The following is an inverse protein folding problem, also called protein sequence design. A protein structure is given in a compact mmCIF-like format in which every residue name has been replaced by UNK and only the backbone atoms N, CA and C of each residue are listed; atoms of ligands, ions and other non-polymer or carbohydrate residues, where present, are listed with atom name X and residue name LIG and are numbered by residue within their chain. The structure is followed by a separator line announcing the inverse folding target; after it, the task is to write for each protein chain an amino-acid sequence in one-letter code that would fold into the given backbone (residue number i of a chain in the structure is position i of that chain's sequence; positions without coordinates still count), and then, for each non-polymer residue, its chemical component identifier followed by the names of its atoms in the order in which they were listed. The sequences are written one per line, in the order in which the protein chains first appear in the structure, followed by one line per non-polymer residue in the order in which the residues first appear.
data_IF_995918331244
#
_entry.id   IF_995918331244
#
_cell.length_a   1.000
_cell.length_b   1.000
_cell.length_c   1.000
_cell.angle_alpha   90.00
_cell.angle_beta   90.00
_cell.angle_gamma   90.00
#
_symmetry.space_group_name_H-M   'P 1'
#
loop_
_entity.id
_entity.type
_entity.pdbx_description
1 polymer ?
#
# COMPACT_ATOMS: atom_id res chain seq x y z
N UNK A 1 -17.04 -26.94 -67.26
CA UNK A 1 -17.29 -26.32 -66.44
C UNK A 1 -16.83 -26.41 -64.98
N UNK A 2 -15.48 -25.98 -64.66
CA UNK A 2 -15.43 -25.94 -63.28
C UNK A 2 -15.91 -25.21 -62.29
N UNK A 3 -16.79 -25.76 -61.33
CA UNK A 3 -17.42 -24.53 -60.70
C UNK A 3 -15.94 -24.61 -59.08
N UNK A 4 -15.40 -23.21 -59.58
CA UNK A 4 -14.60 -22.54 -58.75
C UNK A 4 -15.33 -22.44 -56.98
N UNK A 5 -15.47 -23.23 -56.32
CA UNK A 5 -16.23 -22.70 -54.92
C UNK A 5 -14.99 -21.63 -54.39
N UNK A 6 -15.56 -20.24 -54.44
CA UNK A 6 -14.52 -19.45 -53.70
C UNK A 6 -14.98 -19.84 -52.45
N UNK A 7 -13.54 -19.54 -51.59
CA UNK A 7 -13.23 -20.17 -50.22
C UNK A 7 -13.82 -18.56 -49.96
N UNK A 8 -14.81 -18.83 -48.53
CA UNK A 8 -15.54 -17.10 -47.94
C UNK A 8 -14.13 -16.69 -47.69
N UNK A 9 -14.32 -15.37 -47.91
CA UNK A 9 -12.70 -14.08 -47.64
C UNK A 9 -12.72 -14.27 -46.39
N UNK A 10 -12.13 -13.97 -45.84
CA UNK A 10 -11.00 -13.54 -44.53
C UNK A 10 -10.98 -12.18 -44.17
N UNK A 11 -10.43 -11.76 -42.85
CA UNK A 11 -10.32 -10.40 -42.52
C UNK A 11 -9.12 -11.06 -41.71
N UNK A 12 -8.43 -10.43 -41.36
CA UNK A 12 -7.16 -10.84 -40.81
C UNK A 12 -7.14 -9.10 -39.86
N UNK A 13 -7.34 -9.82 -38.50
CA UNK A 13 -7.47 -8.79 -37.26
C UNK A 13 -6.64 -9.49 -36.23
N UNK A 14 -5.69 -8.08 -36.07
CA UNK A 14 -4.59 -8.61 -34.61
C UNK A 14 -3.99 -10.29 -34.92
N UNK A 15 -3.75 -9.84 -36.15
CA UNK A 15 -3.07 -11.91 -36.69
C UNK A 15 -3.79 -13.26 -36.24
N UNK A 16 -5.41 -12.94 -36.14
CA UNK A 16 -6.13 -13.66 -36.29
C UNK A 16 -7.29 -13.64 -37.37
N UNK A 17 -7.43 -14.76 -37.78
CA UNK A 17 -8.13 -14.54 -39.32
C UNK A 17 -9.95 -14.96 -39.01
N UNK A 18 -10.39 -13.89 -39.63
CA UNK A 18 -11.98 -13.90 -39.21
C UNK A 18 -12.73 -13.96 -40.76
N UNK A 19 -13.22 -14.95 -40.50
CA UNK A 19 -14.26 -15.04 -41.95
C UNK A 19 -15.84 -14.13 -42.11
N UNK A 20 -15.54 -13.64 -43.31
CA UNK A 20 -16.83 -12.78 -43.92
C UNK A 20 -17.55 -13.50 -44.06
N UNK A 21 -18.59 -13.27 -43.21
CA UNK A 21 -20.30 -14.10 -42.69
C UNK A 21 -21.07 -13.55 -44.00
N UNK A 22 -21.50 -14.04 -44.85
CA UNK A 22 -22.45 -14.02 -45.92
C UNK A 22 -23.56 -13.09 -45.91
N UNK A 23 -23.52 -12.34 -44.89
CA UNK A 23 -24.80 -11.24 -45.05
C UNK A 23 -24.30 -9.70 -45.46
N UNK A 24 -24.65 -9.62 -46.03
CA UNK A 24 -24.06 -7.87 -46.27
C UNK A 24 -24.85 -7.54 -45.31
N UNK A 25 -24.02 -6.26 -45.01
CA UNK A 25 -23.82 -5.10 -43.89
C UNK A 25 -25.16 -4.38 -43.93
N UNK A 26 -25.76 -4.05 -42.99
CA UNK A 26 -27.41 -2.92 -43.27
C UNK A 26 -26.66 -1.55 -44.21
N UNK A 27 -27.33 -0.78 -45.05
CA UNK A 27 -27.04 0.08 -45.75
C UNK A 27 -26.73 1.35 -44.74
N UNK A 28 -27.41 1.08 -43.79
CA UNK A 28 -26.96 2.39 -42.46
C UNK A 28 -25.75 2.50 -41.43
N UNK A 29 -24.97 1.68 -41.88
CA UNK A 29 -23.95 0.96 -40.95
C UNK A 29 -22.70 2.10 -41.44
N UNK A 30 -22.53 1.76 -42.79
CA UNK A 30 -21.37 2.77 -42.79
C UNK A 30 -21.65 3.71 -42.80
N UNK A 31 -22.45 4.74 -42.91
CA UNK A 31 -22.10 6.44 -42.55
C UNK A 31 -22.40 6.19 -41.15
N UNK A 32 -22.79 5.15 -40.21
CA UNK A 32 -23.31 5.21 -38.38
C UNK A 32 -21.33 4.73 -38.04
N UNK A 33 -20.94 4.07 -38.92
CA UNK A 33 -19.03 4.01 -38.50
C UNK A 33 -18.43 5.13 -38.75
N UNK A 34 -18.90 5.96 -40.02
CA UNK A 34 -17.84 7.07 -40.52
C UNK A 34 -18.41 8.54 -39.27
N UNK A 35 -19.14 8.63 -38.74
CA UNK A 35 -20.07 9.51 -37.99
C UNK A 35 -19.19 9.63 -36.67
N UNK A 36 -18.63 8.27 -36.32
CA UNK A 36 -18.04 7.24 -35.51
C UNK A 36 -16.54 7.60 -35.09
N UNK A 37 -16.03 7.89 -36.43
CA UNK A 37 -14.33 8.05 -36.58
C UNK A 37 -13.76 6.83 -36.90
N UNK A 38 -14.57 5.76 -38.08
CA UNK A 38 -14.02 4.71 -38.33
C UNK A 38 -14.39 4.15 -39.83
N UNK A 39 -14.06 3.46 -40.44
CA UNK A 39 -14.59 2.52 -41.91
C UNK A 39 -15.23 1.27 -41.32
N UNK A 40 -16.71 0.94 -41.59
CA UNK A 40 -16.95 -0.12 -41.76
C UNK A 40 -16.55 -1.24 -42.90
N UNK A 41 -15.32 -2.21 -42.06
CA UNK A 41 -15.31 -3.00 -44.08
C UNK A 41 -15.52 -4.01 -43.97
N UNK A 42 -16.27 -4.65 -43.32
CA UNK A 42 -17.63 -5.90 -43.80
C UNK A 42 -17.94 -7.16 -41.94
N UNK A 43 -18.83 -7.82 -42.49
CA UNK A 43 -19.35 -8.42 -41.32
C UNK A 43 -18.48 -9.69 -40.95
N UNK A 44 -17.99 -10.13 -40.04
CA UNK A 44 -17.24 -11.27 -39.61
C UNK A 44 -18.06 -12.29 -38.61
N UNK A 45 -17.47 -13.35 -38.51
CA UNK A 45 -17.76 -14.45 -38.03
C UNK A 45 -19.16 -14.65 -37.69
N UNK A 46 -19.98 -14.10 -37.36
CA UNK A 46 -21.83 -14.39 -37.19
C UNK A 46 -22.02 -12.85 -37.80
N UNK A 47 -23.52 -13.21 -37.40
CA UNK A 47 -24.73 -11.99 -37.87
C UNK A 47 -24.07 -10.51 -36.87
N UNK A 48 -23.27 -11.31 -35.52
CA UNK A 48 -23.77 -10.11 -34.62
C UNK A 48 -22.18 -9.58 -34.59
N UNK A 49 -21.20 -9.66 -35.36
CA UNK A 49 -20.09 -8.87 -35.61
C UNK A 49 -19.55 -8.00 -36.76
N UNK A 50 -18.66 -7.30 -36.78
CA UNK A 50 -18.09 -6.34 -37.54
C UNK A 50 -17.23 -6.09 -37.74
N UNK A 51 -15.50 -5.62 -38.71
CA UNK A 51 -14.45 -5.17 -38.85
C UNK A 51 -14.72 -3.93 -38.82
N UNK A 52 -14.65 -3.16 -38.22
CA UNK A 52 -13.96 -1.49 -38.54
C UNK A 52 -12.47 -0.90 -38.08
N UNK A 53 -12.32 -0.64 -39.17
CA UNK A 53 -10.59 0.36 -39.27
C UNK A 53 -10.97 1.41 -39.05
N UNK A 54 -9.79 2.43 -37.83
CA UNK A 54 -9.95 3.22 -37.34
C UNK A 54 -9.58 4.52 -38.26
N UNK A 55 -9.99 5.65 -38.55
CA UNK A 55 -9.26 6.92 -38.76
C UNK A 55 -8.21 7.59 -38.70
N UNK A 56 -8.18 7.31 -37.37
CA UNK A 56 -6.92 8.06 -36.31
C UNK A 56 -5.63 6.84 -36.81
N UNK A 57 -5.96 6.09 -36.79
CA UNK A 57 -4.53 5.29 -36.67
C UNK A 57 -4.82 4.03 -37.86
N UNK A 58 -5.84 3.58 -38.53
CA UNK A 58 -5.43 2.61 -39.37
C UNK A 58 -6.24 1.08 -38.39
N UNK A 59 -6.05 1.11 -37.57
CA UNK A 59 -5.85 -0.52 -37.00
C UNK A 59 -7.27 -0.90 -36.98
N UNK A 60 -7.58 -2.01 -37.44
CA UNK A 60 -8.70 -2.75 -37.65
C UNK A 60 -9.20 -3.41 -36.02
N UNK A 61 -10.64 -3.59 -35.94
CA UNK A 61 -11.02 -4.10 -34.65
C UNK A 61 -12.49 -5.02 -35.17
N UNK A 62 -12.37 -5.99 -34.38
CA UNK A 62 -13.67 -6.77 -34.49
C UNK A 62 -14.89 -6.26 -33.65
N UNK A 63 -15.91 -5.45 -33.73
CA UNK A 63 -16.77 -5.26 -32.74
C UNK A 63 -18.40 -6.13 -32.68
N UNK A 64 -19.02 -5.83 -31.88
CA UNK A 64 -19.88 -6.32 -32.12
C UNK A 64 -20.87 -4.83 -32.67
N UNK A 65 -21.45 -5.44 -33.50
CA UNK A 65 -22.78 -4.71 -34.17
C UNK A 65 -23.88 -3.80 -33.41
N UNK A 66 -24.02 -4.15 -31.84
CA UNK A 66 -24.41 -3.18 -31.49
C UNK A 66 -24.00 -2.00 -30.62
N UNK A 67 -22.75 -2.37 -30.42
CA UNK A 67 -21.58 -1.26 -29.94
C UNK A 67 -21.39 -0.81 -31.31
N UNK A 68 -21.00 -1.34 -32.53
CA UNK A 68 -21.29 0.33 -33.78
C UNK A 68 -22.29 1.23 -33.36
N UNK A 69 -24.07 0.54 -33.48
CA UNK A 69 -25.24 0.92 -33.47
C UNK A 69 -25.10 2.11 -32.24
N UNK A 70 -25.06 1.73 -30.96
CA UNK A 70 -25.76 2.25 -29.95
C UNK A 70 -24.70 2.43 -28.96
N UNK A 71 -23.53 2.09 -29.10
CA UNK A 71 -22.49 2.83 -28.27
C UNK A 71 -21.19 3.88 -29.30
N UNK A 72 -20.20 4.76 -28.75
CA UNK A 72 -18.87 4.55 -28.90
C UNK A 72 -18.06 3.04 -28.94
N UNK A 73 -17.46 2.87 -30.29
CA UNK A 73 -16.30 1.53 -30.64
C UNK A 73 -15.22 3.05 -29.83
N UNK A 74 -14.56 1.95 -29.03
CA UNK A 74 -12.98 1.77 -28.81
C UNK A 74 -11.99 1.58 -29.86
N UNK A 75 -11.04 2.33 -30.23
CA UNK A 75 -10.06 1.64 -30.90
C UNK A 75 -8.90 1.47 -30.59
N UNK A 76 -8.22 0.25 -30.24
CA UNK A 76 -7.20 -0.40 -29.26
C UNK A 76 -5.99 0.11 -29.93
N UNK A 77 -5.79 0.20 -30.82
CA UNK A 77 -4.83 0.74 -31.71
C UNK A 77 -4.52 2.64 -30.60
N UNK A 78 -5.32 3.17 -30.61
CA UNK A 78 -5.57 4.47 -30.67
C UNK A 78 -5.30 4.39 -28.86
N UNK A 79 -5.86 3.70 -28.02
CA UNK A 79 -5.57 3.18 -26.97
C UNK A 79 -4.20 2.76 -26.49
N UNK A 80 -3.41 2.15 -27.34
CA UNK A 80 -1.94 1.43 -26.74
C UNK A 80 -1.27 2.66 -27.13
N UNK A 81 -1.18 3.71 -28.04
CA UNK A 81 -0.43 4.64 -28.63
C UNK A 81 -0.79 5.84 -27.91
N UNK A 82 -2.00 5.95 -26.80
CA UNK A 82 -1.99 6.99 -25.70
C UNK A 82 -1.10 6.57 -25.12
N UNK A 83 -0.97 5.41 -24.22
CA UNK A 83 -0.81 4.88 -23.62
C UNK A 83 1.04 4.59 -23.19
N UNK A 84 1.59 4.19 -24.69
CA UNK A 84 2.85 4.58 -25.03
C UNK A 84 3.37 5.37 -24.96
N UNK A 85 2.79 6.34 -25.38
CA UNK A 85 3.14 7.82 -25.23
C UNK A 85 3.60 8.54 -23.86
N UNK A 86 1.89 8.33 -22.92
CA UNK A 86 2.44 8.52 -21.55
C UNK A 86 3.75 8.07 -20.61
N UNK A 87 3.69 6.81 -21.32
CA UNK A 87 4.78 6.06 -20.43
C UNK A 87 6.68 6.91 -21.43
N UNK A 88 6.25 7.12 -22.23
CA UNK A 88 7.44 7.54 -22.78
C UNK A 88 7.68 8.95 -22.20
N UNK A 89 7.01 10.05 -22.05
CA UNK A 89 6.80 11.32 -21.43
C UNK A 89 7.66 11.08 -20.59
N UNK A 90 7.66 9.89 -19.40
CA UNK A 90 7.76 9.56 -18.02
C UNK A 90 9.11 8.78 -18.18
N UNK A 91 10.03 9.07 -19.75
CA UNK A 91 10.89 8.03 -20.05
C UNK A 91 11.07 6.52 -19.89
N UNK A 92 9.43 6.05 -19.22
CA UNK A 92 9.30 4.60 -19.62
C UNK A 92 8.94 3.67 -20.66
N UNK A 93 9.07 2.38 -20.93
CA UNK A 93 8.46 1.63 -22.58
C UNK A 93 7.49 1.07 -22.05
N UNK A 94 6.21 1.03 -22.74
CA UNK A 94 5.36 0.22 -22.77
C UNK A 94 5.35 -1.28 -22.88
N UNK A 95 5.39 -2.42 -22.44
CA UNK A 95 6.01 -3.29 -22.74
C UNK A 95 5.42 -4.32 -23.20
N UNK A 96 3.80 -4.12 -22.15
CA UNK A 96 3.15 -5.64 -22.74
C UNK A 96 2.15 -4.98 -21.83
N UNK A 97 0.68 -5.34 -21.99
CA UNK A 97 -0.73 -5.34 -21.46
C UNK A 97 -0.32 -6.54 -19.88
N UNK A 98 -0.97 -6.52 -19.11
CA UNK A 98 -1.18 -7.55 -17.85
C UNK A 98 -2.31 -7.95 -18.46
N UNK A 99 -2.15 -9.48 -18.61
CA UNK A 99 -3.22 -10.51 -18.68
C UNK A 99 -4.35 -10.88 -18.22
N UNK A 100 -4.06 -10.53 -16.52
CA UNK A 100 -4.92 -10.47 -15.46
C UNK A 100 -5.77 -8.91 -15.58
N UNK A 101 -5.92 -8.05 -16.05
CA UNK A 101 -6.62 -6.74 -15.55
C UNK A 101 -6.02 -5.86 -17.13
N UNK A 102 -7.03 -5.74 -17.76
CA UNK A 102 -7.56 -4.58 -18.35
C UNK A 102 -6.96 -3.10 -18.67
N UNK A 103 -7.12 -2.80 -17.12
CA UNK A 103 -6.33 -1.87 -16.42
C UNK A 103 -5.04 -1.67 -16.29
N UNK A 104 -4.29 -2.43 -15.90
CA UNK A 104 -2.41 -2.59 -15.81
C UNK A 104 -1.93 -2.91 -17.02
N UNK A 105 -0.86 -2.26 -17.20
CA UNK A 105 0.53 -2.58 -18.28
C UNK A 105 1.79 -2.75 -17.49
N UNK A 106 2.48 -3.60 -18.76
CA UNK A 106 4.15 -3.66 -17.58
C UNK A 106 4.56 -2.49 -18.36
N UNK A 107 5.66 -1.76 -17.42
CA UNK A 107 6.49 -0.65 -18.52
C UNK A 107 7.47 -1.22 -17.95
N UNK A 108 8.65 -0.65 -18.76
CA UNK A 108 10.65 -0.74 -17.96
C UNK A 108 10.47 0.37 -18.03
N UNK A 109 10.98 0.82 -17.01
CA UNK A 109 11.48 2.44 -16.42
C UNK A 109 13.05 2.47 -16.95
N UNK A 110 13.44 3.94 -16.79
CA UNK A 110 14.62 4.34 -17.13
C UNK A 110 16.07 3.14 -16.21
N UNK A 111 15.50 3.05 -15.06
CA UNK A 111 16.17 1.80 -14.36
C UNK A 111 16.45 0.40 -15.03
N UNK A 112 16.01 0.38 -16.28
CA UNK A 112 16.07 -1.35 -16.75
C UNK A 112 14.97 -2.05 -15.87
N UNK A 113 14.43 -1.87 -14.72
CA UNK A 113 13.04 -2.61 -14.28
C UNK A 113 11.96 -2.08 -15.15
N UNK A 114 11.45 -3.51 -14.84
CA UNK A 114 9.81 -3.29 -15.60
C UNK A 114 8.89 -3.52 -14.32
N UNK A 115 7.72 -2.77 -13.87
CA UNK A 115 7.22 -2.12 -13.36
C UNK A 115 5.43 -2.15 -13.93
N UNK A 116 4.80 -3.31 -13.17
CA UNK A 116 3.33 -3.62 -13.62
C UNK A 116 2.59 -2.26 -12.79
N UNK A 117 2.17 -1.28 -13.59
CA UNK A 117 1.23 -0.44 -13.36
C UNK A 117 0.19 0.11 -13.74
N UNK A 118 -1.31 0.64 -13.52
CA UNK A 118 -2.38 1.12 -14.01
C UNK A 118 -2.18 1.99 -14.92
N UNK A 119 -2.75 1.97 -15.91
CA UNK A 119 -2.40 2.97 -16.95
C UNK A 119 -3.17 4.60 -17.02
N UNK A 120 -4.27 4.65 -16.01
CA UNK A 120 -4.47 5.68 -15.38
C UNK A 120 -3.63 6.42 -14.53
N UNK A 121 -2.52 6.07 -14.19
CA UNK A 121 -1.76 6.11 -13.09
C UNK A 121 -0.39 6.75 -13.73
N UNK A 122 -0.20 6.37 -14.80
CA UNK A 122 0.64 6.56 -15.65
C UNK A 122 0.22 7.56 -16.56
N UNK A 123 -0.60 7.73 -17.20
CA UNK A 123 -1.04 8.49 -17.52
C UNK A 123 -0.97 10.27 -16.82
N UNK A 124 -1.43 10.34 -15.31
CA UNK A 124 -1.79 11.37 -14.77
C UNK A 124 -0.16 11.65 -14.05
N UNK A 125 0.44 10.68 -14.18
CA UNK A 125 2.04 11.02 -14.10
C UNK A 125 2.30 11.33 -15.15
N UNK A 126 2.29 11.29 -16.09
CA UNK A 126 2.84 11.60 -17.54
C UNK A 126 2.49 13.57 -17.74
N UNK A 127 1.36 14.09 -17.15
CA UNK A 127 0.36 14.91 -17.48
C UNK A 127 0.98 15.72 -15.92
N UNK A 128 2.45 15.36 -15.15
CA UNK A 128 2.57 16.01 -14.31
C UNK A 128 2.43 16.10 -12.91
N UNK A 129 2.16 14.74 -12.28
CA UNK A 129 0.59 14.78 -11.55
C UNK A 129 1.80 14.27 -10.51
N UNK A 130 2.43 13.13 -10.37
CA UNK A 130 3.43 12.84 -9.63
C UNK A 130 4.66 11.66 -10.29
N UNK A 131 5.83 11.60 -9.86
CA UNK A 131 7.04 10.56 -10.72
C UNK A 131 6.39 8.98 -10.34
N UNK A 132 6.67 8.27 -11.65
CA UNK A 132 6.58 7.01 -11.29
C UNK A 132 7.44 6.64 -10.59
N UNK A 133 7.71 5.78 -9.79
CA UNK A 133 8.36 4.64 -8.83
C UNK A 133 8.63 3.44 -9.23
N UNK A 134 9.97 3.38 -9.09
CA UNK A 134 10.48 2.07 -9.18
C UNK A 134 10.81 1.33 -7.43
N UNK A 135 9.67 0.20 -7.70
CA UNK A 135 10.24 -0.32 -6.16
C UNK A 135 11.44 -1.03 -6.08
N UNK A 136 11.90 -1.82 -6.97
CA UNK A 136 13.35 -2.52 -7.31
C UNK A 136 14.49 -1.59 -6.95
N UNK A 137 14.90 -0.25 -7.47
CA UNK A 137 16.03 0.80 -6.73
C UNK A 137 15.08 1.65 -5.61
N UNK A 138 14.04 1.75 -5.26
CA UNK A 138 14.05 1.84 -3.44
C UNK A 138 13.90 1.02 -2.34
N UNK A 139 14.08 -0.38 -2.98
CA UNK A 139 14.42 -1.35 -1.77
C UNK A 139 16.23 -1.32 -2.00
N UNK A 140 16.83 -1.01 -2.77
CA UNK A 140 17.98 -1.24 -3.38
C UNK A 140 18.57 0.30 -2.29
N UNK A 141 18.37 1.52 -2.63
CA UNK A 141 18.06 2.48 -1.87
C UNK A 141 18.32 2.12 -0.28
N UNK A 142 16.87 2.21 0.15
CA UNK A 142 17.06 1.62 1.47
C UNK A 142 17.90 0.86 2.02
N UNK A 143 18.91 -0.55 1.29
CA UNK A 143 19.97 -0.87 1.65
C UNK A 143 21.47 -0.41 1.29
N UNK A 144 21.87 0.58 0.73
CA UNK A 144 22.50 1.13 0.89
C UNK A 144 22.49 2.63 1.77
N UNK A 145 21.34 2.90 2.29
CA UNK A 145 21.59 3.54 3.73
C UNK A 145 21.61 3.29 4.77
N UNK A 146 21.24 2.24 4.76
CA UNK A 146 21.07 1.28 5.82
C UNK A 146 22.64 0.37 6.15
N UNK A 147 23.53 0.24 4.89
CA UNK A 147 24.90 -0.09 5.23
C UNK A 147 25.71 1.23 6.08
N UNK A 148 25.56 2.50 5.33
CA UNK A 148 26.39 3.45 5.88
C UNK A 148 26.05 3.28 7.73
N UNK A 149 24.81 3.27 8.40
CA UNK A 149 24.57 2.91 9.21
C UNK A 149 25.09 1.65 10.19
N UNK A 150 26.11 0.92 9.18
CA UNK A 150 25.99 -1.13 9.77
C UNK A 150 24.84 -1.71 9.78
N UNK A 151 23.95 -1.10 9.20
CA UNK A 151 22.89 -2.10 9.33
C UNK A 151 22.79 -2.81 7.53
N UNK A 152 22.08 -4.24 7.57
CA UNK A 152 21.97 -4.99 6.46
C UNK A 152 20.07 -4.94 6.32
N UNK A 153 19.41 -4.57 4.51
CA UNK A 153 18.09 -5.10 4.61
C UNK A 153 18.11 -6.07 4.59
N UNK A 154 17.02 -6.40 5.50
CA UNK A 154 16.85 -8.49 5.26
C UNK A 154 15.69 -8.08 4.55
N UNK A 155 14.67 -6.98 4.19
CA UNK A 155 13.40 -6.93 3.63
C UNK A 155 12.27 -6.36 4.09
N UNK A 156 10.73 -6.74 3.92
CA UNK A 156 9.73 -6.20 4.21
C UNK A 156 9.63 -6.30 5.88
N UNK A 157 9.13 -5.56 6.68
CA UNK A 157 8.70 -5.41 8.05
C UNK A 157 8.37 -6.40 8.27
N UNK A 158 7.99 -7.00 9.56
CA UNK A 158 6.89 -7.89 9.98
C UNK A 158 5.66 -7.39 10.71
N UNK A 159 4.54 -7.59 9.87
CA UNK A 159 3.15 -7.14 9.71
C UNK A 159 3.49 -6.60 8.82
N UNK A 160 2.42 -6.28 8.36
CA UNK A 160 2.07 -5.08 7.11
C UNK A 160 1.90 -3.45 7.95
N UNK A 161 3.06 -3.02 7.88
CA UNK A 161 3.41 -1.91 8.79
C UNK A 161 4.50 -1.01 7.28
N UNK A 162 3.52 -0.26 6.63
CA UNK A 162 3.81 0.95 5.22
C UNK A 162 4.91 1.91 6.15
N UNK A 163 6.03 1.83 5.40
CA UNK A 163 7.04 3.09 5.91
C UNK A 163 8.15 2.03 6.98
N UNK A 164 7.90 0.80 7.25
CA UNK A 164 9.28 -0.18 7.76
C UNK A 164 9.74 -0.75 6.79
N UNK A 165 11.03 -1.42 7.41
CA UNK A 165 11.07 -2.28 6.87
C UNK A 165 12.36 -3.03 8.17
N UNK A 166 12.22 -4.47 7.84
CA UNK A 166 13.27 -5.50 8.25
C UNK A 166 14.86 -5.12 8.28
N UNK A 167 15.61 -5.05 9.36
CA UNK A 167 16.99 -4.74 8.90
C UNK A 167 18.03 -5.47 10.21
N UNK A 168 18.88 -5.88 9.76
CA UNK A 168 19.62 -6.77 10.54
C UNK A 168 21.09 -5.96 10.65
N UNK A 169 21.65 -5.67 11.77
CA UNK A 169 22.54 -5.07 12.83
C UNK A 169 24.07 -5.55 12.31
N UNK A 170 24.97 -4.93 12.20
CA UNK A 170 26.39 -5.77 12.00
C UNK A 170 26.64 -6.93 13.55
N UNK A 171 25.96 -6.65 14.33
CA UNK A 171 25.73 -7.83 15.86
C UNK A 171 25.12 -8.66 15.31
N UNK A 172 24.46 -9.06 14.33
CA UNK A 172 23.51 -9.95 14.25
C UNK A 172 21.92 -9.89 14.37
N UNK A 173 21.42 -8.48 15.20
CA UNK A 173 20.38 -9.14 15.75
C UNK A 173 19.48 -7.67 14.54
N UNK A 174 18.38 -8.77 14.22
CA UNK A 174 16.97 -8.40 13.59
C UNK A 174 16.13 -7.13 14.00
N UNK A 175 15.47 -6.25 13.42
CA UNK A 175 15.05 -5.34 13.98
C UNK A 175 13.84 -4.60 12.49
N UNK A 176 12.68 -4.09 13.30
CA UNK A 176 11.87 -3.50 12.04
C UNK A 176 12.54 -2.16 12.72
N UNK A 177 12.75 -1.03 11.64
CA UNK A 177 12.80 0.34 11.77
C UNK A 177 12.49 1.17 10.58
N UNK A 178 12.18 2.04 10.95
CA UNK A 178 11.48 2.94 9.95
C UNK A 178 12.30 3.65 9.23
N UNK A 179 12.10 3.39 7.98
CA UNK A 179 12.66 3.99 6.13
C UNK A 179 13.12 4.95 6.78
N UNK A 180 12.19 6.78 7.74
CA UNK A 180 13.16 7.76 7.90
C UNK A 180 13.98 7.75 8.37
N UNK A 181 13.78 7.54 9.70
CA UNK A 181 15.04 6.88 10.97
C UNK A 181 16.36 6.14 10.33
N UNK A 182 16.22 5.00 9.72
CA UNK A 182 16.99 4.25 8.96
C UNK A 182 17.77 5.54 7.50
N UNK A 183 17.24 6.45 7.25
CA UNK A 183 18.13 7.28 6.49
C UNK A 183 19.00 8.26 7.17
N UNK A 184 18.14 8.44 8.19
CA UNK A 184 19.39 9.50 9.20
C UNK A 184 20.07 9.22 9.87
N UNK A 185 19.89 7.58 10.42
CA UNK A 185 20.82 6.81 11.02
C UNK A 185 20.20 7.29 12.31
N UNK A 186 18.94 7.76 12.61
CA UNK A 186 18.40 7.63 14.03
C UNK A 186 17.83 6.37 14.40
N UNK A 187 18.32 5.27 14.38
CA UNK A 187 18.28 3.96 14.78
C UNK A 187 19.44 3.32 15.36
N UNK A 188 18.87 3.01 16.79
CA UNK A 188 19.40 1.55 17.76
C UNK A 188 19.65 0.87 17.51
N UNK A 189 20.64 -0.32 18.05
CA UNK A 189 19.98 -1.67 18.07
C UNK A 189 19.74 -2.15 19.40
N UNK A 190 18.95 -3.01 19.74
CA UNK A 190 17.74 -2.90 20.58
C UNK A 190 18.47 -4.45 21.00
N UNK A 191 19.99 -4.71 20.85
CA UNK A 191 20.17 -6.12 21.54
C UNK A 191 22.13 -5.53 21.84
N UNK A 192 22.63 -4.52 21.04
CA UNK A 192 23.89 -4.58 21.29
C UNK A 192 24.27 -2.57 22.09
N UNK A 193 22.97 -1.60 21.43
CA UNK A 193 23.12 -0.34 21.60
C UNK A 193 23.28 -0.08 23.17
N UNK A 194 24.44 1.19 23.70
CA UNK A 194 24.67 1.40 24.83
C UNK A 194 24.24 2.32 25.72
N UNK A 195 22.66 2.77 24.68
CA UNK A 195 22.00 3.68 24.71
C UNK A 195 20.22 2.92 25.21
N UNK A 196 19.46 4.14 25.73
CA UNK A 196 18.21 3.50 26.29
C UNK A 196 17.17 2.19 25.34
N UNK A 197 17.81 2.53 24.11
CA UNK A 197 17.09 1.32 23.24
C UNK A 197 17.30 -0.04 23.40
N UNK A 198 18.91 0.30 23.38
CA UNK A 198 19.32 -1.78 23.95
C UNK A 198 19.17 -2.03 25.40
N UNK A 199 19.54 -1.19 26.15
CA UNK A 199 19.85 -1.41 27.74
C UNK A 199 18.40 -2.17 27.86
N UNK A 200 18.47 -3.22 28.72
CA UNK A 200 17.05 -3.60 29.65
C UNK A 200 16.00 -2.48 30.09
N UNK A 201 14.76 -2.57 29.79
CA UNK A 201 13.84 -1.78 30.22
C UNK A 201 12.59 -2.55 30.92
N UNK A 202 11.93 -1.77 31.23
CA UNK A 202 10.57 -2.51 32.16
C UNK A 202 9.15 -2.10 31.74
N UNK A 203 8.34 -2.77 30.99
CA UNK A 203 7.00 -2.38 31.01
C UNK A 203 6.30 -2.44 32.50
N UNK A 204 5.44 -1.78 32.31
CA UNK A 204 4.78 -1.30 34.19
C UNK A 204 3.65 -1.22 34.08
N UNK A 205 2.47 -1.53 35.31
CA UNK A 205 1.35 -1.47 35.18
C UNK A 205 1.12 -0.22 36.65
N UNK A 206 0.51 1.06 36.58
CA UNK A 206 0.43 2.11 38.01
C UNK A 206 -0.79 1.79 38.16
N UNK A 207 -0.78 2.01 39.45
CA UNK A 207 -2.82 2.24 39.65
C UNK A 207 -2.64 3.62 40.55
N UNK A 208 -3.20 4.59 40.01
CA UNK A 208 -2.90 5.86 40.89
C UNK A 208 -4.14 6.64 41.16
N UNK A 209 -4.87 6.67 42.62
CA UNK A 209 -6.46 7.00 42.80
C UNK A 209 -6.42 8.89 42.88
N UNK A 210 -5.77 9.24 41.78
CA UNK A 210 -6.23 10.59 41.37
C UNK A 210 -7.69 10.94 41.73
N UNK A 211 -7.87 12.30 42.18
CA UNK A 211 -8.87 12.89 43.02
C UNK A 211 -10.05 13.06 41.98
N UNK A 212 -11.27 11.76 42.17
CA UNK A 212 -12.26 11.75 41.60
C UNK A 212 -12.55 10.80 40.30
N UNK A 213 -11.22 10.03 40.05
CA UNK A 213 -10.97 9.61 38.73
C UNK A 213 -10.02 8.38 39.13
N UNK A 214 -9.76 7.26 40.06
CA UNK A 214 -8.55 6.45 39.58
C UNK A 214 -8.51 5.75 39.06
N UNK A 215 -7.43 5.73 37.78
CA UNK A 215 -6.73 5.63 36.48
C UNK A 215 -5.74 4.44 37.18
N UNK A 216 -5.33 3.48 36.08
CA UNK A 216 -4.50 2.35 35.71
C UNK A 216 -3.50 2.95 34.78
N UNK A 217 -2.00 2.86 35.57
CA UNK A 217 -1.42 3.56 33.95
C UNK A 217 -0.44 2.45 33.08
N UNK A 218 -0.40 2.36 32.26
CA UNK A 218 0.21 1.10 31.82
C UNK A 218 1.11 2.01 31.11
N UNK A 219 3.02 1.73 30.90
CA UNK A 219 3.90 2.11 30.22
C UNK A 219 4.81 1.23 30.55
N UNK A 220 6.00 2.48 29.61
CA UNK A 220 7.37 1.60 29.65
C UNK A 220 8.61 2.49 30.80
N UNK A 221 9.81 2.16 31.07
CA UNK A 221 10.75 3.03 32.20
C UNK A 221 11.73 1.95 32.26
N UNK A 222 13.44 2.10 32.13
CA UNK A 222 14.09 1.71 32.82
C UNK A 222 13.87 1.67 34.02
N UNK A 223 13.65 2.79 35.44
CA UNK A 223 13.48 2.67 36.88
C UNK A 223 11.68 3.23 36.73
N UNK A 224 10.92 2.14 36.88
CA UNK A 224 9.46 2.02 37.17
C UNK A 224 9.45 3.39 38.40
N UNK A 225 9.85 2.77 40.10
CA UNK A 225 10.01 3.10 40.99
C UNK A 225 10.04 4.93 40.80
N UNK A 226 11.08 5.48 40.11
CA UNK A 226 11.74 6.72 40.00
C UNK A 226 10.66 7.51 39.00
N UNK A 227 9.97 6.94 37.95
CA UNK A 227 9.12 7.32 36.89
C UNK A 227 7.39 7.92 37.92
N UNK A 228 6.74 6.69 38.57
CA UNK A 228 6.01 6.69 39.43
C UNK A 228 6.13 8.23 40.46
N UNK A 229 7.18 7.96 40.93
CA UNK A 229 7.21 8.91 42.49
C UNK A 229 8.11 10.47 41.44
N UNK A 230 8.77 10.49 40.75
CA UNK A 230 8.88 11.35 40.23
C UNK A 230 8.79 12.66 38.72
N UNK A 231 8.47 11.48 38.32
CA UNK A 231 8.53 11.98 36.66
C UNK A 231 6.83 12.05 36.25
N UNK A 232 5.68 11.90 36.54
CA UNK A 232 4.56 11.67 36.49
C UNK A 232 3.50 12.90 37.09
N UNK A 233 4.73 13.94 37.37
CA UNK A 233 4.03 15.70 38.30
C UNK A 233 2.91 14.89 39.24
N UNK A 234 2.70 13.73 39.70
CA UNK A 234 1.44 13.07 40.77
C UNK A 234 1.50 13.88 41.95
N UNK A 235 0.94 14.59 42.28
CA UNK A 235 0.93 15.25 43.96
C UNK A 235 1.14 14.40 44.96
N UNK A 236 2.25 14.72 46.22
CA UNK A 236 2.40 13.80 46.90
C UNK A 236 1.59 13.01 47.82
N UNK A 237 0.17 13.46 48.09
CA UNK A 237 -0.73 13.16 48.47
C UNK A 237 -1.92 12.24 47.84
N UNK A 238 -1.43 12.01 46.73
CA UNK A 238 -2.49 11.08 45.42
C UNK A 238 -1.58 9.16 46.13
N UNK A 239 -2.21 8.55 46.77
CA UNK A 239 -1.78 7.05 46.45
C UNK A 239 -1.41 6.36 45.12
N UNK A 240 -0.41 6.05 45.08
CA UNK A 240 -0.12 5.63 44.04
C UNK A 240 0.60 4.00 44.63
N UNK A 241 0.34 3.38 43.47
CA UNK A 241 0.61 1.04 43.72
C UNK A 241 1.12 0.63 42.78
N UNK A 242 2.23 0.17 42.80
CA UNK A 242 2.71 -0.78 41.43
C UNK A 242 2.21 -2.19 41.81
N UNK A 243 1.23 -2.16 40.38
CA UNK A 243 0.51 -3.47 40.39
C UNK A 243 1.29 -4.21 39.55
N UNK A 244 2.04 -3.89 38.24
CA UNK A 244 2.90 -5.32 37.75
C UNK A 244 4.45 -4.65 36.95
N UNK A 245 5.29 -4.98 37.20
CA UNK A 245 6.62 -4.80 36.58
C UNK A 245 6.89 -6.19 35.67
N UNK A 246 7.41 -5.82 33.88
CA UNK A 246 7.92 -7.26 33.78
C UNK A 246 9.33 -6.68 33.21
N UNK A 247 10.24 -7.20 33.03
CA UNK A 247 11.48 -7.34 32.85
C UNK A 247 11.30 -7.27 31.20
N UNK A 248 12.32 -6.64 30.03
CA UNK A 248 12.33 -6.70 28.36
C UNK A 248 13.60 -6.81 28.06
N UNK A 249 14.59 -7.17 27.34
CA UNK A 249 15.58 -7.28 26.93
C UNK A 249 16.08 -5.95 26.86
N UNK A 250 15.11 -5.42 25.63
CA UNK A 250 15.26 -3.75 25.86
C UNK A 250 14.52 -2.43 25.82
N UNK A 251 15.05 -1.20 25.74
CA UNK A 251 14.14 -0.10 25.83
C UNK A 251 13.07 -0.57 24.53
N UNK A 252 13.47 -0.97 22.91
CA UNK A 252 12.83 -1.31 22.02
C UNK A 252 11.71 -2.50 22.00
N UNK A 253 12.01 -3.68 22.75
CA UNK A 253 11.22 -4.30 23.30
C UNK A 253 10.04 -3.98 24.18
N UNK A 254 10.12 -2.72 25.28
CA UNK A 254 9.51 -2.57 26.11
C UNK A 254 8.20 -1.29 25.49
N UNK A 255 9.01 -0.76 24.58
CA UNK A 255 8.19 0.44 23.45
C UNK A 255 7.62 -0.57 22.80
N UNK A 256 7.68 -1.60 21.95
CA UNK A 256 6.57 -2.60 21.29
C UNK A 256 6.04 -2.97 21.87
N UNK A 257 6.06 -4.03 22.96
CA UNK A 257 5.15 -3.89 24.12
C UNK A 257 4.18 -3.34 24.56
N UNK A 258 4.81 -2.04 25.14
CA UNK A 258 3.41 -1.14 25.51
C UNK A 258 2.50 -1.01 24.37
N UNK A 259 2.98 -0.27 23.05
CA UNK A 259 2.24 0.09 21.35
C UNK A 259 0.93 -1.31 21.23
N UNK A 260 1.71 -2.61 21.49
CA UNK A 260 0.76 -3.57 21.47
C UNK A 260 -0.26 -3.88 22.71
N UNK A 261 0.44 -3.56 23.63
CA UNK A 261 -0.98 -3.94 24.64
C UNK A 261 -1.63 -1.97 24.72
N UNK A 262 -1.89 -1.32 24.11
CA UNK A 262 -2.79 0.11 23.78
C UNK A 262 -2.99 -0.37 22.58
N UNK A 263 -2.54 -0.74 21.76
CA UNK A 263 -3.53 -0.91 20.66
C UNK A 263 -4.45 -2.26 20.44
N UNK A 264 -4.49 -3.20 22.08
CA UNK A 264 -5.17 -4.07 22.31
C UNK A 264 -6.30 -3.35 22.77
N UNK A 265 -5.71 -2.93 23.94
CA UNK A 265 -6.77 -2.21 24.58
C UNK A 265 -7.40 -1.03 23.51
N UNK A 266 -7.56 -0.61 22.39
CA UNK A 266 -8.23 0.45 21.92
C UNK A 266 -9.35 -0.43 20.82
N UNK A 267 -8.50 -1.63 20.29
CA UNK A 267 -9.57 -2.30 19.66
C UNK A 267 -10.37 -3.20 20.33
N UNK A 268 -10.10 -3.83 21.48
CA UNK A 268 -10.84 -4.39 22.32
C UNK A 268 -11.84 -3.91 23.29
N UNK A 269 -11.36 -2.48 23.88
CA UNK A 269 -11.61 -1.91 25.59
C UNK A 269 -11.85 -0.29 25.07
N UNK A 270 -11.99 -0.08 24.01
CA UNK A 270 -11.65 1.03 23.63
C UNK A 270 -12.53 2.34 24.73
N UNK A 271 -13.98 1.76 24.75
CA UNK A 271 -14.65 2.22 26.33
C UNK A 271 -13.82 2.29 27.73
N UNK A 272 -12.95 1.54 27.52
CA UNK A 272 -12.10 1.55 29.04
C UNK A 272 -10.89 2.46 29.31
N UNK A 273 -10.80 3.30 27.54
CA UNK A 273 -9.36 4.74 28.03
C UNK A 273 -9.83 5.90 28.00
N UNK A 274 -9.61 6.20 29.52
CA UNK A 274 -9.77 7.41 29.65
C UNK A 274 -9.59 8.83 29.28
N UNK A 275 -9.95 9.66 28.39
CA UNK A 275 -9.55 10.56 27.91
C UNK A 275 -8.89 11.93 28.38
N UNK A 276 -7.81 12.32 28.04
CA UNK A 276 -7.14 13.18 28.32
C UNK A 276 -7.55 14.49 29.22
N UNK A 277 -8.77 14.66 29.05
CA UNK A 277 -9.09 16.17 29.29
C UNK A 277 -9.82 15.38 31.02
N UNK A 278 -9.97 14.06 31.08
CA UNK A 278 -10.71 13.73 32.41
C UNK A 278 -9.61 13.83 33.50
N UNK A 279 -8.08 13.80 33.27
CA UNK A 279 -7.40 13.97 34.25
C UNK A 279 -6.47 15.40 34.26
N UNK A 280 -6.38 16.20 33.23
CA UNK A 280 -6.23 17.02 32.75
C UNK A 280 -4.32 17.57 33.40
N UNK A 281 -4.00 18.05 34.34
CA UNK A 281 -2.80 18.29 34.82
C UNK A 281 -2.41 17.30 35.88
N UNK A 282 -3.10 16.73 36.30
CA UNK A 282 -3.39 16.08 37.69
C UNK A 282 -2.09 14.29 37.17
N UNK A 283 -2.00 14.31 36.38
CA UNK A 283 -0.77 13.39 35.57
C UNK A 283 -0.14 14.13 34.49
N UNK A 284 1.41 13.86 34.76
CA UNK A 284 2.23 14.25 33.22
C UNK A 284 2.28 13.20 32.61
N UNK A 285 1.60 12.86 31.51
CA UNK A 285 1.85 11.60 30.45
C UNK A 285 1.58 12.07 29.33
N UNK A 286 2.14 11.86 28.23
CA UNK A 286 1.76 11.86 26.99
C UNK A 286 1.24 10.35 26.73
N UNK A 287 1.19 9.21 27.59
CA UNK A 287 0.42 7.51 27.48
C UNK A 287 -0.53 7.88 27.81
N UNK A 288 -1.35 6.78 28.08
CA UNK A 288 -2.61 6.43 27.79
C UNK A 288 -2.73 6.09 29.35
N UNK A 289 -4.20 6.52 29.92
CA UNK A 289 -4.85 5.90 31.20
C UNK A 289 -5.93 4.97 30.96
N UNK A 290 -6.68 4.15 32.29
CA UNK A 290 -7.81 3.24 31.48
C UNK A 290 -8.41 3.02 33.10
N UNK A 291 -9.53 3.09 33.33
CA UNK A 291 -10.32 3.41 34.76
C UNK A 291 -10.13 2.21 35.75
N UNK A 292 -9.85 2.61 37.04
CA UNK A 292 -9.47 1.46 38.19
C UNK A 292 -10.08 0.25 38.19
N UNK A 293 -11.23 0.20 38.21
CA UNK A 293 -11.59 -0.93 38.42
C UNK A 293 -12.24 -1.87 37.44
N UNK A 294 -12.84 -1.41 36.01
CA UNK A 294 -12.98 -2.29 34.87
C UNK A 294 -11.88 -2.80 34.97
N UNK A 295 -10.48 -2.10 34.53
CA UNK A 295 -9.54 -2.42 33.88
C UNK A 295 -8.46 -3.38 34.50
N UNK A 296 -8.61 -3.56 36.38
CA UNK A 296 -8.34 -4.50 36.76
C UNK A 296 -8.79 -5.81 36.82
N UNK A 297 -9.87 -5.99 36.69
CA UNK A 297 -10.66 -7.40 36.41
C UNK A 297 -10.57 -7.85 34.63
N UNK A 298 -10.21 -7.00 33.79
CA UNK A 298 -10.04 -7.82 32.15
C UNK A 298 -8.79 -7.63 32.06
N UNK A 299 -7.64 -7.43 32.82
CA UNK A 299 -6.07 -7.54 32.62
C UNK A 299 -6.05 -8.80 33.30
N UNK A 300 -6.82 -9.50 34.05
CA UNK A 300 -6.76 -10.30 34.88
C UNK A 300 -5.88 -10.68 36.44
N UNK A 301 -5.97 -9.35 36.76
CA UNK A 301 -4.95 -8.66 37.89
C UNK A 301 -5.60 -9.12 39.28
N UNK A 302 -6.75 -9.90 39.20
CA UNK A 302 -8.17 -9.90 40.29
C UNK A 302 -7.70 -11.16 40.84
N UNK A 303 -6.54 -11.01 42.25
CA UNK A 303 -6.24 -12.08 43.29
C UNK A 303 -5.59 -13.27 42.45
#
# INVERSE_FOLDING_TARGET
MTHHTRLPSAVLVDGASHLVFPLAPDPSWPAIAEAKGFDLITRVTDRYRCVLRCHACGTKAVVRINVLRDHQPLCHGCIYQRRATAALALGAELIAADAGSRHYGHSRLRCGHVVRRQYLRVEKAAAGGHAIDCEACREIRYGTEARHFGWTLDGPARGRRPGYRSYRHGCGHAQDVSIGNMAWGDASCGACAQNWAGKPSYVYLFKIDLPGLPVVKMGYSARPAKRLRHQLGIARGVRTEILRVMLLSSGNAAVREESACHRAMRERHAHLIVPKPMFGDAINTQGRCDPCQPAIQYLGLGR
#
